data_IF_524302440210
#
_entry.id   IF_524302440210
#
_cell.length_a   1.000
_cell.length_b   1.000
_cell.length_c   1.000
_cell.angle_alpha   90.00
_cell.angle_beta   90.00
_cell.angle_gamma   90.00
#
_symmetry.space_group_name_H-M   'P 1'
#
loop_
_entity.id
_entity.type
_entity.pdbx_description
1 polymer ?
#
# COMPACT_ATOMS: atom_id res chain seq x y z
N UNK A 1 -9.60 -48.01 55.92
CA UNK A 1 -8.34 -48.62 55.80
C UNK A 1 -7.24 -47.40 56.10
N UNK A 2 -7.53 -46.96 57.45
CA UNK A 2 -6.71 -45.89 57.59
C UNK A 2 -5.43 -46.02 57.79
N UNK A 3 -4.60 -45.01 58.01
CA UNK A 3 -3.87 -44.81 58.86
C UNK A 3 -2.09 -44.53 58.20
N UNK A 4 -1.26 -43.02 58.67
CA UNK A 4 -0.42 -43.14 59.43
C UNK A 4 1.23 -42.60 58.53
N UNK A 5 1.61 -41.34 57.92
CA UNK A 5 2.60 -40.28 58.20
C UNK A 5 3.97 -41.17 59.42
N UNK A 6 5.03 -40.92 58.18
CA UNK A 6 6.49 -40.24 58.93
C UNK A 6 6.98 -39.83 58.25
N UNK A 7 6.98 -38.51 59.06
CA UNK A 7 8.74 -37.88 58.83
C UNK A 7 9.97 -38.44 58.71
N UNK A 8 10.87 -37.88 58.32
CA UNK A 8 12.04 -37.10 57.74
C UNK A 8 13.22 -36.61 57.45
N UNK A 9 13.78 -35.77 56.04
CA UNK A 9 14.83 -35.26 56.76
C UNK A 9 15.64 -34.88 55.53
N UNK A 10 16.32 -33.76 55.27
CA UNK A 10 17.33 -32.83 55.14
C UNK A 10 17.77 -33.13 53.64
N UNK A 11 17.86 -31.97 52.50
CA UNK A 11 18.65 -31.29 52.25
C UNK A 11 20.01 -31.83 51.58
N UNK A 12 20.57 -31.58 50.59
CA UNK A 12 21.60 -30.88 49.73
C UNK A 12 21.96 -31.60 48.62
N UNK A 13 21.68 -30.92 47.58
CA UNK A 13 22.24 -29.64 46.68
C UNK A 13 22.92 -30.25 45.40
N UNK A 14 22.87 -28.80 44.19
CA UNK A 14 23.73 -29.26 43.64
C UNK A 14 22.65 -29.55 41.79
N UNK A 15 22.61 -28.72 41.20
CA UNK A 15 22.96 -27.91 40.18
C UNK A 15 22.19 -27.01 39.58
N UNK A 16 21.97 -25.48 39.66
CA UNK A 16 21.13 -24.53 38.98
C UNK A 16 20.75 -24.77 37.48
N UNK A 17 19.85 -24.83 37.18
CA UNK A 17 18.78 -24.41 36.46
C UNK A 17 18.96 -22.95 35.84
N UNK A 18 19.43 -22.61 34.73
CA UNK A 18 19.30 -21.04 34.53
C UNK A 18 18.14 -20.79 34.36
N UNK A 19 17.64 -19.71 35.29
CA UNK A 19 16.41 -19.10 35.86
C UNK A 19 16.04 -18.38 34.64
N UNK A 20 14.85 -19.15 33.64
CA UNK A 20 13.96 -18.60 32.90
C UNK A 20 12.98 -17.84 33.44
N UNK A 21 13.36 -16.81 34.67
CA UNK A 21 12.91 -15.45 34.26
C UNK A 21 12.90 -14.94 32.71
N UNK A 22 12.07 -15.59 32.11
CA UNK A 22 11.69 -14.50 31.00
C UNK A 22 10.54 -13.18 31.61
N UNK A 23 11.78 -12.28 31.67
CA UNK A 23 11.71 -10.68 32.63
C UNK A 23 9.98 -10.66 31.82
N UNK A 24 8.95 -11.11 32.71
CA UNK A 24 7.48 -10.85 32.10
C UNK A 24 7.54 -9.48 32.26
N UNK A 25 7.19 -8.83 30.69
CA UNK A 25 7.42 -7.59 30.41
C UNK A 25 6.60 -6.95 31.21
N UNK A 26 6.77 -5.53 31.86
CA UNK A 26 6.31 -4.59 32.93
C UNK A 26 5.29 -3.58 32.58
N UNK A 27 4.13 -3.64 33.48
CA UNK A 27 2.86 -3.47 32.51
C UNK A 27 3.04 -1.82 31.95
N UNK A 28 4.09 -1.12 32.61
CA UNK A 28 4.76 0.19 31.55
C UNK A 28 5.26 -0.30 30.20
N UNK A 29 6.22 -1.12 29.95
CA UNK A 29 6.86 -1.83 28.58
C UNK A 29 5.97 -2.06 27.61
N UNK A 30 4.68 -3.04 28.43
CA UNK A 30 3.42 -3.42 27.51
C UNK A 30 2.86 -2.35 26.96
N UNK A 31 2.12 -1.51 27.57
CA UNK A 31 1.41 -0.05 27.81
C UNK A 31 2.51 1.24 26.49
N UNK A 32 3.53 1.09 26.25
CA UNK A 32 4.49 1.84 25.93
C UNK A 32 4.71 1.37 24.04
N UNK A 33 4.83 -0.61 24.32
CA UNK A 33 4.63 -1.06 22.99
C UNK A 33 3.46 -1.29 22.17
N UNK A 34 2.34 -1.01 22.96
CA UNK A 34 0.88 -0.74 22.13
C UNK A 34 0.90 0.90 21.56
N UNK A 35 1.44 1.92 22.27
CA UNK A 35 1.58 3.04 21.97
C UNK A 35 2.13 3.24 20.73
N UNK A 36 3.75 2.54 21.18
CA UNK A 36 4.14 2.70 19.27
C UNK A 36 3.44 1.62 18.49
N UNK A 37 2.84 0.67 18.57
CA UNK A 37 2.33 0.04 17.27
C UNK A 37 1.25 0.62 16.95
N UNK A 38 -0.01 1.35 17.94
CA UNK A 38 -0.80 2.18 17.51
C UNK A 38 -0.27 3.27 16.36
N UNK A 39 0.97 3.63 16.67
CA UNK A 39 1.36 4.95 16.22
C UNK A 39 1.96 4.32 14.62
N UNK A 40 2.57 3.20 14.58
CA UNK A 40 2.91 2.54 13.04
C UNK A 40 1.78 2.67 12.59
N UNK A 41 0.70 1.89 13.17
CA UNK A 41 -0.62 1.06 12.43
C UNK A 41 -0.89 3.05 11.45
N UNK A 42 -1.13 3.66 12.50
CA UNK A 42 -1.33 5.02 11.94
C UNK A 42 -0.32 5.95 10.27
N UNK A 43 0.88 5.57 10.95
CA UNK A 43 1.97 5.96 9.86
C UNK A 43 2.01 4.81 8.36
N UNK A 44 1.82 3.55 8.90
CA UNK A 44 1.10 3.02 7.61
C UNK A 44 -0.07 3.25 6.68
N UNK A 45 -1.01 3.49 7.69
CA UNK A 45 -2.19 4.12 7.20
C UNK A 45 -2.02 5.34 6.25
N UNK A 46 -0.97 6.29 6.87
CA UNK A 46 -0.98 7.56 5.91
C UNK A 46 0.43 7.00 4.69
N UNK A 47 1.16 6.05 4.60
CA UNK A 47 1.76 5.68 3.68
C UNK A 47 0.72 5.48 2.47
N UNK A 48 1.17 5.86 1.20
CA UNK A 48 0.80 4.72 -0.07
C UNK A 48 1.13 4.06 -0.70
N UNK A 49 1.25 2.82 -0.33
CA UNK A 49 2.16 1.72 -0.88
C UNK A 49 1.29 0.49 -1.50
N UNK A 50 0.71 -0.02 -2.36
CA UNK A 50 -0.18 -1.00 -2.88
C UNK A 50 0.33 -1.83 -4.26
N UNK A 51 0.29 -2.90 -3.96
CA UNK A 51 0.77 -4.31 -5.29
C UNK A 51 -0.41 -3.46 -6.00
N UNK A 52 -0.03 -3.61 -7.18
CA UNK A 52 -1.29 -3.38 -8.57
C UNK A 52 -0.95 -4.34 -9.71
N UNK A 53 -1.47 -4.41 -10.78
CA UNK A 53 -1.12 -5.09 -11.99
C UNK A 53 -1.62 -4.16 -13.14
N UNK A 54 -0.17 -3.19 -13.52
CA UNK A 54 -0.62 -2.67 -14.86
C UNK A 54 -1.05 -3.14 -15.68
N UNK A 55 -2.08 -2.97 -16.66
CA UNK A 55 -2.95 -2.97 -17.74
C UNK A 55 -2.46 -2.36 -18.84
N UNK A 56 -2.41 -1.23 -19.13
CA UNK A 56 -1.84 -0.49 -20.02
C UNK A 56 -1.75 1.13 -19.70
N UNK A 57 -0.87 1.67 -20.29
CA UNK A 57 -0.78 3.31 -20.42
C UNK A 57 -1.23 3.80 -21.54
N UNK A 58 -2.36 4.73 -21.36
CA UNK A 58 -3.27 4.81 -22.38
C UNK A 58 -3.03 6.25 -22.78
N UNK A 59 -2.37 7.16 -23.83
CA UNK A 59 -2.61 8.56 -23.97
C UNK A 59 -3.61 8.56 -24.29
N UNK A 60 -4.26 10.43 -24.05
CA UNK A 60 -5.51 10.67 -24.60
C UNK A 60 -4.91 11.65 -25.87
N UNK A 61 -5.85 11.71 -26.51
CA UNK A 61 -5.20 12.29 -28.35
C UNK A 61 -6.68 12.27 -28.55
N UNK A 62 -6.54 12.81 -30.29
CA UNK A 62 -8.20 13.19 -30.92
C UNK A 62 -9.09 12.02 -31.16
N UNK A 63 -8.65 10.76 -30.74
CA UNK A 63 -9.86 9.34 -30.77
C UNK A 63 -10.00 9.21 -29.53
N UNK A 64 -9.23 8.96 -28.47
CA UNK A 64 -9.08 8.65 -27.01
C UNK A 64 -9.11 10.41 -26.16
N UNK A 65 -10.15 10.32 -25.55
CA UNK A 65 -10.62 11.52 -24.92
C UNK A 65 -11.09 11.38 -23.92
N UNK A 66 -11.21 10.08 -22.75
CA UNK A 66 -11.69 9.96 -21.87
C UNK A 66 -11.23 8.68 -21.06
N UNK A 67 -11.32 8.37 -19.92
CA UNK A 67 -10.73 7.57 -19.43
C UNK A 67 -11.68 6.41 -19.87
N UNK A 68 -13.28 6.24 -20.27
CA UNK A 68 -14.35 5.71 -20.76
C UNK A 68 -13.57 4.96 -22.04
N UNK A 69 -12.76 6.25 -22.79
CA UNK A 69 -12.40 5.47 -24.24
C UNK A 69 -11.47 4.79 -23.92
N UNK A 70 -10.60 4.83 -23.08
CA UNK A 70 -9.36 4.23 -22.58
C UNK A 70 -9.70 2.55 -21.95
N UNK A 71 -10.44 2.76 -21.55
CA UNK A 71 -11.28 1.60 -21.18
C UNK A 71 -12.24 0.64 -22.41
N UNK A 72 -12.52 1.12 -23.09
CA UNK A 72 -12.60 0.45 -24.26
C UNK A 72 -11.78 0.16 -25.16
N UNK A 73 -11.02 0.57 -25.02
CA UNK A 73 -9.31 0.58 -25.48
C UNK A 73 -8.65 -0.94 -25.41
N UNK A 74 -8.57 -0.86 -23.71
CA UNK A 74 -8.32 -1.60 -22.92
C UNK A 74 -9.05 -3.14 -23.20
N UNK A 75 -10.44 -3.06 -23.26
CA UNK A 75 -11.23 -4.25 -23.91
C UNK A 75 -10.81 -4.83 -25.21
N UNK A 76 -10.59 -3.74 -26.26
CA UNK A 76 -10.53 -4.44 -27.17
C UNK A 76 -9.21 -4.84 -27.51
N UNK A 77 -8.27 -4.73 -27.17
CA UNK A 77 -7.28 -4.86 -26.75
C UNK A 77 -7.04 -6.39 -26.58
N UNK A 78 -7.55 -6.84 -24.86
CA UNK A 78 -7.80 -7.79 -24.14
C UNK A 78 -8.42 -9.17 -25.17
N UNK A 79 -9.05 -8.47 -25.39
CA UNK A 79 -10.33 -9.61 -26.49
C UNK A 79 -9.89 -10.22 -27.85
N UNK A 80 -8.56 -9.54 -28.33
CA UNK A 80 -7.22 -9.56 -28.90
C UNK A 80 -6.21 -10.41 -28.84
N UNK A 81 -6.44 -10.32 -27.06
CA UNK A 81 -5.05 -11.09 -26.65
C UNK A 81 -3.59 -10.43 -26.40
N UNK A 82 -4.01 -9.32 -26.61
CA UNK A 82 -2.64 -8.29 -26.59
C UNK A 82 -2.99 -7.29 -25.87
N UNK A 83 -3.26 -7.59 -24.88
CA UNK A 83 -2.67 -6.94 -23.47
C UNK A 83 -2.02 -8.06 -22.26
N UNK A 84 -0.73 -7.69 -21.84
CA UNK A 84 0.09 -7.95 -21.10
C UNK A 84 0.35 -7.20 -19.63
N UNK A 85 -0.07 -7.67 -18.51
CA UNK A 85 -0.15 -7.06 -17.07
C UNK A 85 1.28 -7.02 -16.69
N UNK A 86 1.49 -6.40 -15.85
CA UNK A 86 2.81 -6.48 -14.92
C UNK A 86 2.42 -6.07 -13.72
N UNK A 87 3.03 -7.05 -12.68
CA UNK A 87 2.53 -6.93 -11.39
C UNK A 87 3.59 -5.76 -10.67
N UNK A 88 3.31 -4.87 -10.63
CA UNK A 88 3.99 -3.97 -9.40
C UNK A 88 3.74 -2.94 -8.01
N UNK A 89 4.72 -2.64 -7.40
CA UNK A 89 4.87 -1.63 -6.33
C UNK A 89 4.08 -0.36 -6.96
N UNK A 90 2.97 -0.18 -6.45
CA UNK A 90 2.90 1.15 -6.98
C UNK A 90 2.24 2.43 -5.14
N UNK A 91 3.74 3.15 -5.25
CA UNK A 91 3.89 4.00 -3.80
C UNK A 91 4.10 5.63 -4.22
N UNK A 92 3.22 6.21 -3.42
CA UNK A 92 3.70 7.69 -3.19
C UNK A 92 5.05 7.90 -2.41
N UNK A 93 6.14 8.63 -2.70
CA UNK A 93 7.66 8.42 -2.33
C UNK A 93 7.99 10.47 -2.76
N UNK A 94 8.75 10.79 -1.84
CA UNK A 94 8.94 11.96 -1.94
C UNK A 94 8.80 13.04 -3.32
N UNK A 95 7.40 13.03 -2.84
CA UNK A 95 6.42 14.23 -3.56
C UNK A 95 6.21 13.64 -5.36
N UNK A 96 6.48 12.17 -5.44
CA UNK A 96 6.09 11.32 -6.89
C UNK A 96 4.98 10.48 -6.21
N UNK A 97 4.48 9.78 -7.41
CA UNK A 97 3.85 8.71 -7.90
C UNK A 97 4.76 7.80 -8.21
N UNK A 98 5.35 6.15 -8.14
CA UNK A 98 5.86 5.71 -8.14
C UNK A 98 5.12 4.50 -8.90
N UNK A 99 6.20 3.93 -9.87
CA UNK A 99 6.02 2.97 -10.34
C UNK A 99 7.09 1.50 -10.24
N UNK A 100 7.34 0.70 -9.23
CA UNK A 100 8.38 0.17 -8.89
C UNK A 100 8.62 -1.10 -8.79
N UNK A 101 9.48 -2.23 -9.19
CA UNK A 101 9.57 -3.17 -9.46
C UNK A 101 9.20 -3.99 -7.96
N UNK A 102 8.68 -5.14 -8.35
CA UNK A 102 8.05 -5.70 -7.12
C UNK A 102 9.24 -6.49 -6.04
N UNK A 103 9.97 -6.90 -6.45
CA UNK A 103 11.15 -8.01 -5.66
C UNK A 103 12.69 -6.76 -5.85
N UNK A 104 13.14 -5.89 -6.71
CA UNK A 104 13.94 -5.16 -6.52
C UNK A 104 13.73 -3.58 -5.62
N UNK A 105 12.35 -3.38 -5.95
CA UNK A 105 12.25 -2.27 -5.61
C UNK A 105 12.88 -0.79 -6.17
N UNK A 106 13.29 -1.31 -7.90
CA UNK A 106 13.92 -0.26 -8.69
C UNK A 106 12.91 0.58 -9.49
N UNK A 107 12.87 2.00 -9.47
CA UNK A 107 11.75 2.38 -9.93
C UNK A 107 12.09 2.28 -11.63
N UNK A 108 11.00 1.94 -11.90
CA UNK A 108 10.47 2.20 -13.41
C UNK A 108 9.75 3.24 -14.01
N UNK A 109 9.06 3.90 -13.12
CA UNK A 109 8.28 5.21 -13.14
C UNK A 109 8.26 6.40 -12.33
N UNK A 110 8.45 7.17 -12.72
CA UNK A 110 8.27 8.68 -11.22
C UNK A 110 7.66 9.73 -11.74
N UNK A 111 6.49 9.99 -11.64
CA UNK A 111 6.00 11.32 -12.07
C UNK A 111 5.65 12.10 -10.68
N UNK A 112 5.92 13.22 -10.69
CA UNK A 112 5.43 14.20 -9.65
C UNK A 112 4.28 14.24 -9.63
N UNK A 113 3.88 14.35 -8.28
CA UNK A 113 2.49 14.14 -7.40
C UNK A 113 1.63 15.66 -8.29
N UNK A 114 2.42 16.85 -8.68
CA UNK A 114 1.82 18.27 -9.44
C UNK A 114 1.35 17.71 -10.46
N UNK A 115 1.77 16.69 -11.39
CA UNK A 115 1.13 16.04 -12.92
C UNK A 115 0.01 15.10 -12.50
N UNK A 116 -0.28 15.14 -11.16
CA UNK A 116 -1.35 13.92 -11.34
C UNK A 116 -2.98 14.88 -11.46
N UNK A 117 -3.37 14.58 -12.39
CA UNK A 117 -4.60 15.30 -12.78
C UNK A 117 -5.89 14.59 -12.12
N UNK A 118 -6.12 13.54 -11.69
CA UNK A 118 -7.31 13.12 -11.44
C UNK A 118 -7.03 11.18 -10.96
N UNK A 119 -7.54 10.72 -9.60
CA UNK A 119 -7.73 9.51 -9.90
C UNK A 119 -8.74 8.89 -10.34
N UNK A 120 -9.51 8.06 -10.36
CA UNK A 120 -10.81 7.17 -10.57
C UNK A 120 -10.73 5.71 -10.00
N UNK A 121 -11.61 5.34 -9.14
CA UNK A 121 -11.87 3.62 -9.14
C UNK A 121 -13.02 3.49 -10.34
N UNK A 122 -13.39 2.29 -10.75
CA UNK A 122 -13.91 1.77 -11.70
C UNK A 122 -14.13 0.36 -10.92
N UNK A 123 -15.45 -0.15 -10.29
CA UNK A 123 -15.65 -1.74 -9.85
C UNK A 123 -17.10 -2.53 -10.59
N UNK A 124 -16.80 -3.34 -10.79
CA UNK A 124 -17.74 -4.45 -10.83
C UNK A 124 -17.97 -4.74 -12.60
N UNK A 125 -16.70 -4.79 -13.19
CA UNK A 125 -16.88 -5.11 -14.49
C UNK A 125 -16.56 -6.50 -14.83
N UNK A 126 -16.98 -7.05 -15.47
CA UNK A 126 -16.85 -8.45 -15.70
C UNK A 126 -15.45 -9.24 -15.95
N UNK A 127 -14.43 -8.62 -16.69
CA UNK A 127 -13.18 -9.13 -16.71
C UNK A 127 -12.35 -8.79 -15.85
N UNK A 128 -12.39 -7.03 -15.52
CA UNK A 128 -11.76 -6.15 -14.51
C UNK A 128 -12.51 -5.65 -13.89
N UNK A 129 -12.36 -6.20 -12.46
CA UNK A 129 -13.60 -5.81 -11.47
C UNK A 129 -13.37 -4.92 -10.16
N UNK A 130 -12.04 -4.68 -10.29
CA UNK A 130 -11.48 -3.71 -9.40
C UNK A 130 -10.21 -2.82 -9.92
N UNK A 131 -10.47 -1.94 -10.70
CA UNK A 131 -9.94 -0.90 -11.32
C UNK A 131 -9.57 0.43 -11.35
N UNK A 132 -8.04 0.76 -10.61
CA UNK A 132 -7.79 2.33 -10.45
C UNK A 132 -7.32 2.79 -11.78
N UNK A 133 -7.53 4.50 -12.69
CA UNK A 133 -6.90 4.74 -13.66
C UNK A 133 -6.35 6.03 -12.75
N UNK A 134 -5.41 6.97 -13.06
CA UNK A 134 -4.91 7.66 -12.30
C UNK A 134 -4.31 8.14 -14.00
N UNK A 135 -4.81 9.88 -13.77
CA UNK A 135 -4.58 10.39 -15.49
C UNK A 135 -3.05 11.74 -15.00
N UNK A 136 -2.39 11.52 -15.89
CA UNK A 136 -1.46 12.44 -15.67
C UNK A 136 -1.20 13.66 -16.72
N UNK A 137 -1.12 14.67 -16.84
CA UNK A 137 -0.92 15.91 -17.06
C UNK A 137 0.64 15.85 -17.63
N UNK A 138 0.93 15.61 -18.31
CA UNK A 138 2.15 15.81 -19.26
C UNK A 138 2.18 17.18 -19.72
N UNK A 139 3.12 18.38 -20.05
CA UNK A 139 2.90 19.58 -20.98
C UNK A 139 2.81 19.09 -22.50
N UNK A 140 2.62 17.82 -23.12
CA UNK A 140 2.56 17.84 -24.30
C UNK A 140 1.41 16.96 -24.65
N UNK A 141 1.18 16.37 -23.54
CA UNK A 141 -0.33 14.69 -23.60
C UNK A 141 -0.60 14.84 -21.95
N UNK A 142 -1.93 14.57 -22.55
CA UNK A 142 -2.49 13.57 -21.25
C UNK A 142 -2.42 11.85 -21.46
N UNK A 143 -2.45 11.56 -19.54
CA UNK A 143 -1.90 9.88 -19.97
C UNK A 143 -2.59 9.47 -19.23
N UNK A 144 -3.02 7.98 -19.19
CA UNK A 144 -4.17 7.49 -18.30
C UNK A 144 -3.20 5.98 -17.80
N UNK A 145 -2.59 6.09 -16.74
CA UNK A 145 -2.62 4.33 -16.05
C UNK A 145 -3.70 3.57 -15.71
N UNK A 146 -4.18 2.72 -15.88
CA UNK A 146 -5.05 1.79 -15.89
C UNK A 146 -4.27 0.61 -15.00
N UNK A 147 -4.61 0.60 -13.86
CA UNK A 147 -4.30 -0.87 -12.97
C UNK A 147 -5.51 -1.72 -12.30
N UNK A 148 -5.50 -3.00 -12.74
CA UNK A 148 -6.09 -4.50 -11.72
C UNK A 148 -5.54 -3.85 -10.43
N UNK A 149 -6.64 -3.85 -9.29
CA UNK A 149 -6.37 -3.85 -8.03
C UNK A 149 -7.04 -5.37 -7.17
N UNK A 150 -6.07 -5.90 -6.73
CA UNK A 150 -6.71 -7.42 -6.51
C UNK A 150 -6.42 -7.56 -5.05
N UNK A 151 -5.23 -7.05 -4.61
CA UNK A 151 -4.90 -7.46 -3.15
C UNK A 151 -5.87 -6.27 -2.05
N UNK A 152 -6.64 -5.15 -2.31
CA UNK A 152 -7.43 -4.22 -2.13
C UNK A 152 -8.02 -3.87 -3.16
N UNK A 153 -9.49 -3.49 -3.05
CA UNK A 153 -10.02 -2.88 -3.47
C UNK A 153 -9.26 -1.44 -4.08
N UNK A 154 -10.14 -1.14 -5.83
CA UNK A 154 -9.62 0.06 -6.29
C UNK A 154 -9.85 1.38 -5.25
N UNK A 155 -11.43 1.00 -5.00
CA UNK A 155 -11.96 2.43 -4.49
C UNK A 155 -10.97 3.23 -3.22
N UNK A 156 -10.56 1.56 -2.28
CA UNK A 156 -9.73 2.08 -1.35
C UNK A 156 -8.29 2.73 -1.15
N UNK A 157 -7.74 2.43 -2.76
CA UNK A 157 -6.73 2.96 -3.22
C UNK A 157 -7.00 4.26 -3.59
N UNK A 158 -8.10 4.68 -4.54
CA UNK A 158 -8.48 5.59 -5.13
C UNK A 158 -8.21 6.51 -3.96
N UNK A 159 -9.09 6.72 -2.82
CA UNK A 159 -9.64 7.08 -1.15
C UNK A 159 -8.00 7.23 -0.45
N UNK A 160 -7.06 6.91 -0.38
CA UNK A 160 -5.54 6.36 0.14
C UNK A 160 -4.86 7.60 -0.90
N UNK A 161 -4.77 7.39 -2.07
CA UNK A 161 -4.30 8.51 -3.54
C UNK A 161 -4.76 9.98 -3.11
N UNK A 162 -5.92 9.59 -3.08
CA UNK A 162 -6.66 10.94 -2.82
C UNK A 162 -6.36 11.67 -1.57
N UNK A 163 -5.99 11.20 -0.46
CA UNK A 163 -5.43 12.03 0.81
C UNK A 163 -4.06 11.89 0.53
N UNK A 164 -3.36 11.05 -0.13
CA UNK A 164 -1.93 11.61 -0.56
C UNK A 164 -1.41 12.86 -1.07
N UNK A 165 -2.30 13.16 -2.24
CA UNK A 165 -2.40 14.30 -3.64
C UNK A 165 -2.72 15.50 -2.55
N UNK A 166 -3.86 15.79 -1.29
CA UNK A 166 -4.23 16.36 -0.54
C UNK A 166 -3.23 16.96 0.16
N UNK A 167 -2.82 16.24 0.53
CA UNK A 167 -1.21 16.27 1.88
C UNK A 167 -0.12 17.01 0.81
N UNK A 168 -0.30 16.92 0.30
CA UNK A 168 0.75 17.13 -1.23
C UNK A 168 1.00 19.18 -1.06
N UNK A 169 -0.60 19.15 -1.53
CA UNK A 169 -0.99 20.42 -1.82
C UNK A 169 -0.96 21.36 -1.01
N UNK A 170 -1.09 20.72 0.53
CA UNK A 170 -1.20 21.81 1.56
C UNK A 170 0.28 21.66 2.23
N UNK A 171 1.78 20.95 1.42
CA UNK A 171 3.01 21.34 1.77
C UNK A 171 3.34 22.15 0.89
N UNK A 172 2.92 22.55 -0.10
CA UNK A 172 3.27 22.63 -1.06
C UNK A 172 3.15 24.68 -1.22
N UNK A 173 1.69 24.69 -0.28
CA UNK A 173 1.39 26.25 -0.03
C UNK A 173 1.71 26.61 1.21
N UNK A 174 1.78 25.96 2.03
CA UNK A 174 2.57 26.54 3.28
C UNK A 174 4.15 26.89 3.34
N UNK A 175 4.80 26.01 1.98
CA UNK A 175 6.32 26.63 2.02
C UNK A 175 6.59 28.01 1.09
N UNK A 176 5.79 27.76 0.29
CA UNK A 176 5.27 29.38 -0.26
C UNK A 176 5.21 30.58 -0.11
N UNK A 177 4.89 30.60 1.54
CA UNK A 177 4.61 31.71 2.39
C UNK A 177 5.85 31.68 3.70
N UNK A 178 6.92 31.61 3.32
CA UNK A 178 7.67 31.80 4.11
C UNK A 178 8.93 32.34 3.66
#
# INVERSE_FOLDING_TARGET
>A
MDDYFNSTDRVLAHQGEPSRHSMRPSAKSIYEQRKQYAQSLTMAENSFEHRVEHLLTCDLDNEVRSVEDCMKRLRSLDAEGRIWGQDLMLEVKNGNLQLNDLETRDSLESVPLRNVLSCRSLMGGTTYNSVLTVTIQDPQKSTVFIFQCDEQPANVLHSHLEKALKQEKSNTEGNNSR
#
